data_IF_842046055328
#
_entry.id   IF_842046055328
#
_cell.length_a   1.000
_cell.length_b   1.000
_cell.length_c   1.000
_cell.angle_alpha   90.00
_cell.angle_beta   90.00
_cell.angle_gamma   90.00
#
_symmetry.space_group_name_H-M   'P 1'
#
loop_
_entity.id
_entity.type
_entity.pdbx_description
1 polymer ?
#
# COMPACT_ATOMS: atom_id res chain seq x y z
N UNK A 1 9.72 6.74 29.31
CA UNK A 1 7.99 7.93 29.01
C UNK A 1 7.56 6.37 28.13
N UNK A 2 6.17 5.81 29.10
CA UNK A 2 5.42 5.46 28.83
C UNK A 2 4.90 6.21 27.56
N UNK A 3 4.84 5.35 26.26
CA UNK A 3 4.47 5.89 24.98
C UNK A 3 3.35 5.37 24.94
N UNK A 4 2.49 7.03 24.48
CA UNK A 4 1.20 7.55 24.87
C UNK A 4 0.69 5.75 23.56
N UNK A 5 -0.50 5.69 24.25
CA UNK A 5 -1.31 4.06 23.44
C UNK A 5 -1.84 5.23 22.40
N UNK A 6 -1.47 5.01 21.38
CA UNK A 6 -2.30 5.75 19.71
C UNK A 6 -3.39 4.37 19.74
N UNK A 7 -4.85 4.97 18.57
CA UNK A 7 -5.46 4.66 18.10
C UNK A 7 -5.22 4.68 16.50
N UNK A 8 -4.97 3.63 16.10
CA UNK A 8 -4.65 3.61 14.41
C UNK A 8 -4.86 2.47 13.66
N UNK A 9 -5.70 3.57 12.29
CA UNK A 9 -6.42 2.24 11.30
C UNK A 9 -5.48 2.14 10.23
N UNK A 10 -5.56 1.24 9.79
CA UNK A 10 -4.38 0.27 8.72
C UNK A 10 -4.86 -0.25 7.78
N UNK A 11 -4.89 0.50 6.61
CA UNK A 11 -6.07 -0.65 5.31
C UNK A 11 -4.87 -1.57 4.38
N UNK A 12 -5.12 -2.40 3.71
CA UNK A 12 -4.46 -2.82 2.54
C UNK A 12 -5.26 -3.14 1.49
N UNK A 13 -5.59 -2.64 0.46
CA UNK A 13 -6.34 -3.00 -0.73
C UNK A 13 -5.65 -3.47 -1.85
N UNK A 14 -4.89 -4.53 -1.31
CA UNK A 14 -4.75 -5.89 -2.16
C UNK A 14 -3.91 -6.61 -1.04
N UNK A 15 -5.32 -7.01 -0.05
CA UNK A 15 -4.53 -7.83 1.30
C UNK A 15 -4.11 -9.31 0.97
N UNK A 16 -4.73 -10.23 -0.37
CA UNK A 16 -3.93 -11.57 -0.74
C UNK A 16 -4.58 -12.06 0.09
N UNK A 17 -3.39 -12.55 1.12
CA UNK A 17 -4.00 -13.96 1.87
C UNK A 17 -4.11 -13.10 3.95
N UNK A 18 -3.94 -11.64 3.43
CA UNK A 18 -3.76 -11.22 4.84
C UNK A 18 -2.45 -10.84 5.60
N UNK A 19 -1.56 -11.60 5.28
CA UNK A 19 -0.15 -11.76 5.96
C UNK A 19 0.45 -10.29 6.08
N UNK A 20 0.84 -9.50 5.26
CA UNK A 20 1.34 -8.41 5.41
C UNK A 20 0.99 -7.79 6.38
N UNK A 21 -0.95 -7.38 6.02
CA UNK A 21 -1.61 -6.73 7.20
C UNK A 21 -1.42 -7.05 8.53
N UNK A 22 -1.30 -8.34 8.81
CA UNK A 22 -1.56 -8.88 9.81
C UNK A 22 -0.63 -9.15 10.84
N UNK A 23 1.07 -9.07 10.13
CA UNK A 23 2.56 -8.66 10.95
C UNK A 23 2.02 -6.90 11.05
N UNK A 24 1.80 -6.14 10.80
CA UNK A 24 1.68 -5.20 10.43
C UNK A 24 1.11 -4.75 11.65
N UNK A 25 -0.34 -5.08 11.81
CA UNK A 25 -1.39 -4.99 13.11
C UNK A 25 -0.82 -5.87 14.46
N UNK A 26 0.06 -6.53 14.48
CA UNK A 26 0.67 -7.72 15.20
C UNK A 26 1.93 -7.01 16.03
N UNK A 27 2.48 -5.98 15.41
CA UNK A 27 3.66 -5.19 15.86
C UNK A 27 3.21 -3.77 16.24
N UNK A 28 2.03 -3.23 15.86
CA UNK A 28 1.69 -2.28 16.53
C UNK A 28 1.18 -2.37 17.88
N UNK A 29 -0.12 -3.53 16.98
CA UNK A 29 -0.51 -3.91 18.92
C UNK A 29 0.68 -4.38 20.22
N UNK A 30 1.90 -4.83 19.96
CA UNK A 30 2.83 -5.20 20.65
C UNK A 30 3.17 -3.87 21.01
N UNK A 31 3.09 -2.60 20.34
CA UNK A 31 3.95 -1.86 20.82
C UNK A 31 3.10 -0.89 21.84
N UNK A 32 1.40 -1.41 21.80
CA UNK A 32 0.54 -0.86 22.62
C UNK A 32 -0.34 0.09 22.43
N UNK A 33 -0.05 0.03 20.92
CA UNK A 33 -1.37 0.74 19.85
C UNK A 33 -2.77 0.05 19.88
N UNK A 34 -3.94 0.32 20.04
CA UNK A 34 -5.09 0.04 19.97
C UNK A 34 -5.35 0.37 18.24
N UNK A 35 -5.54 -1.43 17.32
CA UNK A 35 -5.71 -0.92 15.74
C UNK A 35 -6.84 -1.54 15.60
N UNK A 36 -7.39 -0.83 14.28
CA UNK A 36 -8.48 -0.95 13.76
C UNK A 36 -8.06 -1.84 12.42
N UNK A 37 -8.63 -2.23 11.26
CA UNK A 37 -8.51 -1.95 9.72
C UNK A 37 -9.17 -2.41 8.91
N UNK A 38 -8.94 -2.60 7.54
CA UNK A 38 -9.58 -2.76 6.84
C UNK A 38 -8.83 -3.86 5.47
N UNK A 39 -9.33 -4.94 5.22
CA UNK A 39 -8.17 -5.78 4.11
C UNK A 39 -9.65 -5.71 2.69
N UNK A 40 -9.44 -5.58 1.76
CA UNK A 40 -9.93 -5.09 0.29
C UNK A 40 -8.94 -6.14 -0.60
N UNK A 41 -9.59 -7.28 -0.94
CA UNK A 41 -8.78 -7.86 -2.28
C UNK A 41 -10.45 -7.97 -3.25
N UNK A 42 -9.82 -8.81 -4.72
CA UNK A 42 -10.71 -9.12 -6.10
C UNK A 42 -10.80 -10.13 -5.71
N UNK A 43 -10.33 -10.99 -5.35
CA UNK A 43 -10.29 -12.37 -5.03
C UNK A 43 -11.12 -12.94 -3.49
N UNK A 44 -12.64 -13.69 -4.01
CA UNK A 44 -13.18 -14.39 -3.01
C UNK A 44 -12.56 -15.43 -2.09
N UNK A 45 -11.72 -16.35 -2.48
CA UNK A 45 -10.78 -16.92 -1.72
C UNK A 45 -10.10 -16.89 -1.49
N UNK A 46 -8.64 -15.56 -1.81
CA UNK A 46 -7.85 -14.51 -0.98
C UNK A 46 -8.26 -14.03 0.16
N UNK A 47 -9.51 -13.52 0.04
CA UNK A 47 -9.63 -12.80 1.10
C UNK A 47 -10.65 -13.18 2.12
N UNK A 48 -10.89 -14.79 1.72
CA UNK A 48 -11.54 -15.95 2.86
C UNK A 48 -10.44 -16.50 3.23
N UNK A 49 -9.15 -16.79 3.15
CA UNK A 49 -8.20 -17.14 3.28
C UNK A 49 -7.33 -15.77 4.54
N UNK A 50 -7.59 -14.85 4.13
CA UNK A 50 -7.25 -13.26 5.01
C UNK A 50 -8.05 -13.27 6.41
N UNK A 51 -9.28 -13.49 6.50
CA UNK A 51 -10.13 -13.61 7.37
C UNK A 51 -9.96 -14.65 8.45
N UNK A 52 -9.57 -16.10 7.97
CA UNK A 52 -9.16 -16.95 8.58
C UNK A 52 -7.50 -17.21 9.15
N UNK A 53 -6.99 -16.26 8.48
CA UNK A 53 -5.44 -16.09 9.19
C UNK A 53 -5.96 -14.74 10.15
N UNK A 54 -6.47 -13.95 10.10
CA UNK A 54 -6.67 -12.85 11.13
C UNK A 54 -6.97 -13.77 12.02
N UNK A 55 -8.71 -14.57 11.91
CA UNK A 55 -9.26 -15.19 12.99
C UNK A 55 -7.99 -16.51 14.06
N UNK A 56 -7.16 -16.89 13.05
CA UNK A 56 -6.38 -17.61 14.38
C UNK A 56 -5.15 -16.83 14.71
N UNK A 57 -4.97 -15.22 14.43
CA UNK A 57 -4.08 -14.01 15.59
C UNK A 57 -4.55 -13.50 15.80
N UNK A 58 -6.20 -13.74 16.37
CA UNK A 58 -6.92 -13.47 17.17
C UNK A 58 -7.52 -11.83 16.96
N UNK A 59 -6.94 -11.17 15.94
CA UNK A 59 -7.47 -10.62 15.04
C UNK A 59 -8.82 -9.44 14.64
N UNK A 60 -10.14 -10.49 14.50
CA UNK A 60 -10.96 -10.88 13.55
C UNK A 60 -11.98 -10.01 13.93
N UNK A 61 -11.82 -9.53 15.19
CA UNK A 61 -13.06 -7.85 15.63
C UNK A 61 -12.00 -6.62 15.25
N UNK A 62 -10.94 -6.72 14.91
CA UNK A 62 -10.06 -6.09 14.41
C UNK A 62 -10.12 -5.29 13.09
N UNK A 63 -10.23 -6.75 11.93
CA UNK A 63 -9.98 -6.50 10.49
C UNK A 63 -11.42 -6.30 10.01
N UNK A 64 -11.74 -5.34 9.65
CA UNK A 64 -13.02 -5.82 8.64
C UNK A 64 -12.81 -6.06 6.79
N UNK A 65 -12.93 -7.29 6.04
CA UNK A 65 -12.95 -8.10 4.97
C UNK A 65 -13.53 -7.80 4.36
N UNK A 66 -13.35 -6.88 2.98
CA UNK A 66 -14.03 -6.98 1.98
C UNK A 66 -13.71 -7.17 0.67
N UNK A 67 -14.53 -8.44 -0.14
CA UNK A 67 -14.29 -8.47 -1.73
C UNK A 67 -14.74 -7.72 -2.64
N UNK A 68 -13.76 -7.00 -3.05
CA UNK A 68 -14.15 -5.80 -4.03
C UNK A 68 -12.75 -5.68 -4.65
N UNK A 69 -13.10 -4.68 -5.97
CA UNK A 69 -11.91 -4.27 -7.05
C UNK A 69 -11.98 -2.84 -6.16
N UNK A 70 -10.58 -2.72 -5.77
CA UNK A 70 -9.85 -1.76 -5.08
C UNK A 70 -9.78 -0.23 -5.75
N UNK A 71 -9.86 -0.48 -7.22
CA UNK A 71 -10.16 0.28 -8.15
C UNK A 71 -10.97 1.31 -8.43
N UNK A 72 -11.94 0.70 -7.57
CA UNK A 72 -13.38 1.55 -7.44
C UNK A 72 -13.73 2.44 -6.19
N UNK A 73 -14.80 2.85 -6.23
CA UNK A 73 -14.92 3.82 -4.75
C UNK A 73 -15.66 2.63 -3.68
N UNK A 74 -14.68 3.00 -2.68
CA UNK A 74 -14.20 2.05 -1.31
C UNK A 74 -15.23 2.88 -0.20
N UNK A 75 -16.25 2.58 0.34
CA UNK A 75 -16.60 2.75 1.33
C UNK A 75 -16.10 2.48 2.75
N UNK A 76 -14.80 2.53 3.09
CA UNK A 76 -13.94 2.50 3.68
C UNK A 76 -13.44 3.73 4.64
N UNK A 77 -13.03 4.28 6.24
CA UNK A 77 -12.21 4.99 6.62
C UNK A 77 -11.09 5.29 6.16
N UNK A 78 -10.46 6.58 6.07
CA UNK A 78 -9.37 7.24 5.77
C UNK A 78 -8.17 6.39 6.47
N UNK A 79 -7.11 6.14 6.29
CA UNK A 79 -6.29 4.99 7.46
C UNK A 79 -5.22 6.66 8.23
N UNK A 80 -4.80 5.66 9.07
CA UNK A 80 -3.36 6.56 9.47
C UNK A 80 -2.08 5.86 8.76
N UNK A 81 -2.31 4.50 8.29
CA UNK A 81 -1.05 3.94 7.73
C UNK A 81 -1.76 2.85 6.75
N UNK A 82 -1.29 3.16 5.46
CA UNK A 82 -1.61 2.01 4.54
C UNK A 82 -0.67 1.55 4.26
N UNK A 83 -0.64 -0.08 4.20
CA UNK A 83 0.11 -1.22 3.27
C UNK A 83 -0.20 -1.79 2.32
N UNK A 84 0.70 -2.58 1.66
CA UNK A 84 -0.13 -2.83 0.57
C UNK A 84 0.81 -3.87 -0.72
N UNK A 85 1.57 -5.20 -0.78
CA UNK A 85 2.21 -5.63 -1.90
C UNK A 85 1.17 -5.23 -3.62
N UNK A 86 1.37 -4.14 -4.04
CA UNK A 86 0.67 -4.06 -4.71
C UNK A 86 1.01 -5.06 -6.53
N UNK A 87 -0.22 -4.85 -6.92
CA UNK A 87 -0.78 -6.30 -8.14
C UNK A 87 -0.03 -5.52 -9.31
N UNK A 88 1.14 -6.44 -9.83
CA UNK A 88 1.77 -6.09 -11.45
C UNK A 88 1.12 -6.10 -12.51
N UNK A 89 1.46 -5.26 -13.67
CA UNK A 89 0.77 -5.73 -14.67
C UNK A 89 -0.51 -4.75 -15.12
N UNK A 90 -0.94 -4.38 -16.23
CA UNK A 90 -1.97 -3.77 -16.53
C UNK A 90 -3.33 -3.94 -16.03
N UNK A 91 -4.02 -2.86 -15.85
CA UNK A 91 -5.70 -3.00 -15.17
C UNK A 91 -6.37 -3.22 -16.67
N UNK A 92 -7.50 -4.20 -16.45
CA UNK A 92 -8.20 -3.96 -17.51
C UNK A 92 -8.78 -3.23 -17.81
N UNK A 93 -10.22 -2.73 -16.60
CA UNK A 93 -10.89 -2.19 -17.02
C UNK A 93 -10.37 -0.61 -16.81
N UNK A 94 -10.21 -0.29 -18.69
CA UNK A 94 -9.85 1.12 -18.36
C UNK A 94 -11.11 2.32 -18.29
N UNK A 95 -11.84 1.81 -18.46
CA UNK A 95 -13.23 3.29 -17.98
C UNK A 95 -12.91 3.71 -16.82
N UNK A 96 -12.47 2.65 -15.65
CA UNK A 96 -12.15 3.38 -13.98
C UNK A 96 -10.86 3.69 -13.79
N UNK A 97 -9.91 3.30 -14.90
CA UNK A 97 -8.47 3.86 -14.79
C UNK A 97 -8.73 5.30 -15.08
N UNK A 98 -9.34 6.16 -16.51
CA UNK A 98 -9.64 7.20 -16.42
C UNK A 98 -9.77 7.88 -15.46
N UNK A 99 -10.29 7.93 -14.03
CA UNK A 99 -10.68 8.81 -13.07
C UNK A 99 -9.74 8.93 -12.46
N UNK A 100 -8.14 8.50 -12.84
CA UNK A 100 -6.95 8.43 -12.18
C UNK A 100 -6.16 9.13 -12.52
N UNK A 101 -5.39 10.26 -12.06
CA UNK A 101 -4.77 11.17 -12.21
C UNK A 101 -3.65 10.20 -12.87
N UNK A 102 -2.82 8.94 -12.39
CA UNK A 102 -2.09 8.66 -12.83
C UNK A 102 -2.19 7.24 -14.00
N UNK A 103 -3.36 7.59 -14.64
CA UNK A 103 -3.75 6.70 -15.79
C UNK A 103 -2.98 7.29 -17.07
N UNK A 104 -2.93 6.50 -17.76
CA UNK A 104 -2.27 6.27 -18.86
C UNK A 104 -3.40 7.29 -20.06
N UNK A 105 -2.85 8.22 -20.67
CA UNK A 105 -3.86 8.81 -21.64
C UNK A 105 -3.65 7.88 -23.16
N UNK A 106 -3.45 6.78 -23.22
CA UNK A 106 -3.85 6.03 -24.36
C UNK A 106 -3.37 4.64 -23.67
N UNK A 107 -4.15 3.43 -24.24
CA UNK A 107 -3.81 1.95 -23.63
C UNK A 107 -4.16 2.03 -22.47
N UNK A 108 -3.82 0.30 -21.83
CA UNK A 108 -3.80 -0.09 -20.80
C UNK A 108 -2.83 0.95 -19.47
N UNK A 109 -3.68 1.04 -18.57
CA UNK A 109 -2.67 1.81 -16.98
C UNK A 109 -2.00 0.69 -16.60
N UNK A 110 -0.39 1.08 -15.91
CA UNK A 110 -0.16 0.10 -15.01
C UNK A 110 -1.10 0.19 -14.24
N UNK A 111 -1.45 -1.50 -13.19
CA UNK A 111 -2.32 -1.36 -12.22
C UNK A 111 -1.79 -0.91 -10.44
N UNK A 112 -0.47 -0.96 -10.77
CA UNK A 112 0.52 -1.09 -9.18
C UNK A 112 0.35 0.65 -9.26
N UNK A 113 0.31 1.68 -10.71
CA UNK A 113 0.20 3.08 -10.87
C UNK A 113 -0.51 3.83 -9.66
N UNK A 114 -2.07 2.88 -10.77
CA UNK A 114 -3.33 3.35 -10.56
C UNK A 114 -3.50 3.19 -8.71
N UNK A 115 -2.98 1.68 -8.27
CA UNK A 115 -2.94 1.50 -6.84
C UNK A 115 -2.38 2.13 -5.56
N UNK A 116 -1.13 3.00 -6.53
CA UNK A 116 -0.17 4.01 -5.36
C UNK A 116 -1.32 5.28 -5.61
N UNK A 117 -1.54 5.77 -6.40
CA UNK A 117 -3.02 6.57 -6.14
C UNK A 117 -4.06 6.23 -5.54
N UNK A 118 -4.37 5.62 -5.23
CA UNK A 118 -5.84 4.73 -5.16
C UNK A 118 -5.48 4.56 -2.77
N UNK A 119 -4.27 3.94 -2.92
CA UNK A 119 -3.46 4.11 -1.68
C UNK A 119 -3.52 5.43 -1.00
N UNK A 120 -3.07 6.34 -1.72
CA UNK A 120 -2.38 7.92 -0.63
C UNK A 120 -4.09 8.65 -0.95
N UNK A 121 -5.08 7.93 -1.91
CA UNK A 121 -6.24 8.83 -1.59
C UNK A 121 -7.15 8.41 -0.42
N UNK A 122 -7.09 7.14 0.24
CA UNK A 122 -7.38 6.84 1.10
C UNK A 122 -6.71 6.75 2.42
N UNK A 123 -5.45 7.87 2.75
CA UNK A 123 -4.46 8.06 3.57
C UNK A 123 -4.93 9.47 4.24
N UNK A 124 -5.18 9.18 5.55
CA UNK A 124 -5.24 10.79 5.94
C UNK A 124 -4.01 11.86 6.21
N UNK A 125 -4.21 12.83 5.40
CA UNK A 125 -3.29 13.87 5.73
C UNK A 125 -1.70 13.11 6.77
N UNK A 126 -0.78 13.67 6.04
CA UNK A 126 0.61 12.78 6.90
C UNK A 126 0.48 12.23 7.37
N UNK A 127 -0.53 11.08 6.61
CA UNK A 127 -0.63 9.61 7.19
C UNK A 127 0.73 8.73 6.28
N UNK A 128 1.15 7.67 6.64
CA UNK A 128 2.35 6.90 5.98
C UNK A 128 1.67 5.49 5.18
N UNK A 129 2.27 5.71 4.24
CA UNK A 129 2.19 4.48 2.87
C UNK A 129 3.77 3.73 3.04
N UNK A 130 3.60 2.27 3.47
CA UNK A 130 4.75 1.16 3.03
C UNK A 130 3.51 0.32 2.02
N UNK A 131 4.74 0.49 0.72
CA UNK A 131 4.09 -0.22 -0.32
C UNK A 131 5.33 -1.23 -1.11
N UNK A 132 5.25 -2.47 -1.20
CA UNK A 132 5.72 -3.21 -2.17
C UNK A 132 5.54 -3.02 -3.69
N UNK A 133 6.48 -2.37 -4.32
CA UNK A 133 6.23 -2.23 -5.26
C UNK A 133 7.15 -2.50 -6.27
N UNK A 134 7.03 -2.46 -7.64
CA UNK A 134 8.04 -3.16 -8.80
C UNK A 134 9.48 -2.17 -8.53
N UNK A 135 10.58 -2.86 -8.51
CA UNK A 135 11.83 -2.01 -8.60
C UNK A 135 12.12 -1.09 -9.69
N UNK A 136 11.88 -1.18 -10.65
CA UNK A 136 11.87 -0.27 -12.07
C UNK A 136 10.49 0.38 -11.98
N UNK A 137 9.56 0.64 -11.24
CA UNK A 137 8.46 1.53 -11.25
C UNK A 137 8.90 3.32 -11.17
N UNK A 138 10.12 3.81 -10.75
CA UNK A 138 10.65 4.97 -11.28
C UNK A 138 11.54 5.21 -12.75
N UNK A 139 11.55 3.62 -13.47
CA UNK A 139 12.48 4.02 -14.20
C UNK A 139 11.66 3.52 -15.61
N UNK A 140 10.44 3.11 -15.30
CA UNK A 140 9.65 3.15 -16.59
C UNK A 140 9.41 4.68 -17.72
N UNK A 141 9.02 4.01 -19.36
CA UNK A 141 8.81 5.09 -19.91
C UNK A 141 7.84 6.23 -19.46
N UNK A 142 6.77 5.09 -18.93
CA UNK A 142 5.50 6.10 -18.29
C UNK A 142 5.49 6.69 -16.69
N UNK A 143 6.72 6.44 -16.22
CA UNK A 143 6.72 7.46 -14.91
C UNK A 143 6.73 8.56 -14.78
N UNK A 144 7.27 9.35 -15.84
CA UNK A 144 6.65 10.76 -15.42
C UNK A 144 5.62 11.43 -15.00
N UNK A 145 3.92 10.34 -15.71
CA UNK A 145 2.95 10.40 -15.08
C UNK A 145 2.93 10.13 -13.41
N UNK A 146 3.19 9.09 -13.16
CA UNK A 146 3.55 9.00 -11.64
C UNK A 146 4.00 10.03 -10.50
N UNK A 147 5.16 10.28 -11.53
CA UNK A 147 5.99 11.07 -10.77
C UNK A 147 6.22 12.69 -10.19
N UNK A 148 4.94 12.95 -11.96
CA UNK A 148 4.28 14.62 -11.69
C UNK A 148 3.20 14.39 -10.20
N UNK A 149 2.36 13.49 -10.51
CA UNK A 149 1.32 13.51 -9.44
C UNK A 149 2.32 12.95 -8.16
N UNK A 150 3.39 12.42 -7.66
CA UNK A 150 3.76 12.54 -6.72
C UNK A 150 4.07 12.46 -5.90
N UNK A 151 5.11 14.30 -6.63
CA UNK A 151 5.72 15.31 -5.92
C UNK A 151 4.49 16.33 -5.70
N UNK A 152 2.99 16.58 -5.92
CA UNK A 152 2.24 16.95 -5.01
C UNK A 152 1.21 16.64 -4.08
N UNK A 153 1.83 15.17 -4.07
CA UNK A 153 0.74 14.68 -2.72
C UNK A 153 1.50 13.91 -1.82
N UNK A 154 2.82 13.28 -1.91
CA UNK A 154 3.61 12.72 -1.19
C UNK A 154 4.86 13.06 -0.85
N UNK A 155 5.38 13.12 0.22
CA UNK A 155 7.07 12.95 0.43
C UNK A 155 7.73 11.50 1.14
N UNK A 156 8.37 11.56 -0.79
CA UNK A 156 9.45 9.77 -0.65
C UNK A 156 10.41 10.21 0.93
N UNK A 157 9.94 8.95 1.69
CA UNK A 157 10.89 8.50 2.74
C UNK A 157 12.08 7.88 2.46
N UNK A 158 11.87 6.24 1.88
CA UNK A 158 12.68 5.66 1.49
C UNK A 158 12.15 5.14 0.39
N UNK A 159 13.75 4.56 -0.09
CA UNK A 159 13.35 3.27 -1.29
C UNK A 159 13.74 2.05 -1.18
N UNK A 160 13.81 0.92 -0.69
CA UNK A 160 14.56 -0.14 -0.36
C UNK A 160 14.20 -1.45 -1.09
N UNK A 161 15.47 -1.96 -2.04
CA UNK A 161 15.45 -2.64 -2.38
C UNK A 161 15.17 -4.05 -2.48
N UNK A 162 14.19 -5.22 -2.46
CA UNK A 162 14.27 -6.35 -1.49
C UNK A 162 15.11 -7.51 -2.24
N UNK A 163 15.49 -8.43 -1.26
CA UNK A 163 16.35 -9.28 -1.56
C UNK A 163 15.95 -9.97 -2.82
N UNK A 164 16.67 -10.54 -4.22
CA UNK A 164 16.14 -11.12 -5.20
C UNK A 164 15.39 -12.53 -5.28
N UNK A 165 16.04 -13.26 -3.96
CA UNK A 165 15.87 -14.66 -3.76
C UNK A 165 14.10 -15.01 -3.35
N UNK A 166 13.44 -13.73 -2.53
CA UNK A 166 11.85 -13.57 -2.50
C UNK A 166 11.21 -13.79 -3.50
N UNK A 167 11.76 -13.88 -4.43
CA UNK A 167 10.99 -13.81 -5.72
C UNK A 167 11.51 -14.75 -7.26
N UNK A 168 11.73 -15.33 -6.27
CA UNK A 168 12.36 -16.36 -7.28
C UNK A 168 11.67 -16.89 -8.69
N UNK A 169 10.28 -17.05 -8.98
CA UNK A 169 9.65 -17.56 -10.22
C UNK A 169 9.44 -16.44 -11.57
N UNK A 170 9.53 -15.19 -11.38
CA UNK A 170 9.47 -14.83 -12.43
C UNK A 170 10.57 -13.64 -12.77
N UNK A 171 11.75 -13.51 -12.26
CA UNK A 171 12.54 -12.62 -12.48
C UNK A 171 12.57 -10.86 -12.30
N UNK A 172 11.42 -10.85 -11.46
CA UNK A 172 10.80 -9.56 -11.22
C UNK A 172 11.70 -8.80 -9.82
N UNK A 173 12.36 -8.22 -9.58
CA UNK A 173 12.68 -7.14 -8.80
C UNK A 173 11.49 -6.41 -8.18
N UNK A 174 11.20 -6.25 -6.92
CA UNK A 174 10.21 -5.52 -5.70
C UNK A 174 11.15 -4.68 -4.94
N UNK A 175 10.89 -3.73 -4.75
CA UNK A 175 11.38 -2.57 -3.68
C UNK A 175 10.42 -2.00 -3.03
N UNK A 176 10.05 -1.63 -1.15
CA UNK A 176 9.37 -0.85 -0.35
C UNK A 176 9.57 -0.02 -0.57
N UNK A 177 8.84 1.13 -0.43
CA UNK A 177 9.06 2.07 -1.39
C UNK A 177 7.91 3.25 0.46
N UNK A 178 8.62 3.98 1.20
CA UNK A 178 7.85 4.36 2.43
C UNK A 178 7.94 5.75 1.65
N UNK A 179 6.34 6.19 1.90
CA UNK A 179 5.56 7.53 1.61
C UNK A 179 5.12 8.18 2.72
N UNK A 180 4.83 9.55 3.31
CA UNK A 180 4.41 10.75 3.81
C UNK A 180 3.18 10.91 3.17
N UNK A 181 1.83 11.15 2.95
CA UNK A 181 1.12 11.85 2.51
C UNK A 181 0.95 13.62 2.78
N UNK A 182 1.35 14.49 2.01
CA UNK A 182 1.34 15.82 2.16
C UNK A 182 0.16 16.23 3.68
N UNK A 183 0.46 17.54 3.88
CA UNK A 183 -0.29 17.45 5.29
C UNK A 183 0.82 18.50 6.45
N UNK A 184 -0.11 18.94 7.62
CA UNK A 184 0.64 19.81 8.65
C UNK A 184 1.53 19.17 9.15
N UNK A 185 1.96 18.42 9.29
CA UNK A 185 2.67 17.27 10.41
C UNK A 185 3.51 16.81 9.64
N UNK A 186 3.29 16.42 8.02
CA UNK A 186 4.21 15.51 7.18
C UNK A 186 5.90 16.06 6.94
N UNK A 187 6.57 14.81 7.73
CA UNK A 187 7.95 15.15 7.79
C UNK A 187 8.42 15.71 5.87
N UNK A 188 9.11 16.60 5.61
CA UNK A 188 9.51 17.08 4.21
C UNK A 188 11.04 16.58 4.14
N UNK A 189 11.37 15.45 4.31
CA UNK A 189 12.56 15.06 3.75
C UNK A 189 13.27 15.53 3.00
N UNK A 190 14.67 16.12 3.72
CA UNK A 190 15.77 16.75 2.24
C UNK A 190 16.42 15.88 1.49
N UNK A 191 16.89 14.63 2.28
CA UNK A 191 16.51 13.54 1.70
C UNK A 191 16.03 12.11 1.48
N UNK A 192 15.96 11.48 0.20
CA UNK A 192 15.47 10.00 0.42
C UNK A 192 16.34 8.90 0.50
N UNK A 193 15.96 8.14 1.67
CA UNK A 193 17.07 6.75 2.07
C UNK A 193 16.44 5.69 0.85
N UNK A 194 18.34 5.76 0.40
CA UNK A 194 17.99 4.49 -0.79
C UNK A 194 18.62 3.55 -0.54
N UNK A 195 18.48 2.23 -0.35
CA UNK A 195 19.40 0.77 0.10
C UNK A 195 19.09 -0.07 -0.43
N UNK A 196 19.36 -1.26 -0.17
CA UNK A 196 19.34 -2.76 -0.22
C UNK A 196 18.56 -3.27 0.98
N UNK A 197 17.55 -4.12 1.74
CA UNK A 197 17.51 -5.33 2.80
C UNK A 197 18.76 -6.51 2.38
N UNK A 198 19.70 -6.36 3.08
CA UNK A 198 21.01 -7.76 2.71
C UNK A 198 19.93 -8.88 3.13
N UNK A 199 20.21 -10.10 2.23
CA UNK A 199 20.34 -11.49 2.26
C UNK A 199 20.12 -12.17 3.72
#
# INVERSE_FOLDING_TARGET
KKDKTEKLHVSDLAAGTGNLLNIVLAHLASRGNEVTAEAVDNDDLLISVAANSGSLMGLSEKIHYTHSDSLQELLIAPSDIMVSDFPIGYYPVNERAKNYKTAFSEGNSFAHFLMFEQNVNYLKESGWGIFIVPSDIFETDKTSVLMGWLKETVHIQAFLSLPAYLFHKNGMKKSINIIQKNGEKSIQAEQVLLGEIPD
#
